data_IF_719124897317
#
_entry.id   IF_719124897317
#
_cell.length_a   1.000
_cell.length_b   1.000
_cell.length_c   1.000
_cell.angle_alpha   90.00
_cell.angle_beta   90.00
_cell.angle_gamma   90.00
#
_symmetry.space_group_name_H-M   'P 1'
#
loop_
_entity.id
_entity.type
_entity.pdbx_description
1 polymer ?
#
# COMPACT_ATOMS: atom_id res chain seq x y z
N UNK A 1 -1.11 11.12 15.20
CA UNK A 1 -1.44 11.94 14.03
C UNK A 1 -3.22 11.51 14.31
N UNK A 2 -3.85 12.32 14.01
CA UNK A 2 -5.14 11.52 14.04
C UNK A 2 -5.92 11.75 12.42
N UNK A 3 -6.88 10.88 11.85
CA UNK A 3 -7.51 11.09 11.02
C UNK A 3 -8.93 11.91 11.07
N UNK A 4 -9.58 12.43 10.62
CA UNK A 4 -10.46 13.37 10.30
C UNK A 4 -11.83 13.11 9.76
N UNK A 5 -12.36 12.13 9.33
CA UNK A 5 -13.50 12.14 9.14
C UNK A 5 -13.91 12.93 9.01
N UNK A 6 -14.56 13.30 7.05
CA UNK A 6 -15.49 14.62 7.10
C UNK A 6 -17.16 13.93 6.52
N UNK A 7 -18.16 14.74 6.58
CA UNK A 7 -19.16 13.80 6.05
C UNK A 7 -19.22 14.29 4.76
N UNK A 8 -20.05 14.18 3.61
CA UNK A 8 -20.29 13.36 2.55
C UNK A 8 -20.48 14.82 1.80
N UNK A 9 -21.13 15.54 2.15
CA UNK A 9 -21.14 17.00 1.49
C UNK A 9 -20.06 17.71 1.86
N UNK A 10 -19.15 17.43 2.38
CA UNK A 10 -17.51 18.10 2.33
C UNK A 10 -17.17 17.30 1.66
N UNK A 11 -16.75 15.99 0.93
CA UNK A 11 -15.54 15.47 0.18
C UNK A 11 -14.65 16.21 -0.85
N UNK A 12 -14.85 17.52 -0.89
CA UNK A 12 -14.15 18.05 -1.87
C UNK A 12 -13.06 18.81 -0.64
N UNK A 13 -12.81 18.68 0.61
CA UNK A 13 -12.34 19.39 1.60
C UNK A 13 -11.44 18.16 2.06
N UNK A 14 -11.42 16.58 1.77
CA UNK A 14 -10.82 16.08 2.06
C UNK A 14 -9.51 15.54 1.66
N UNK A 15 -8.24 15.55 2.53
CA UNK A 15 -6.95 15.11 1.45
C UNK A 15 -7.35 13.57 1.19
N UNK A 16 -7.85 12.63 1.76
CA UNK A 16 -8.21 11.46 1.18
C UNK A 16 -9.72 11.50 0.67
N UNK A 17 -9.62 10.88 -0.40
CA UNK A 17 -11.26 10.50 -0.51
C UNK A 17 -11.29 9.35 -1.70
N UNK A 18 -12.34 8.33 -0.57
CA UNK A 18 -12.45 6.83 -0.77
C UNK A 18 -13.62 6.30 -1.80
N UNK A 19 -13.50 5.57 -2.87
CA UNK A 19 -14.41 5.40 -3.62
C UNK A 19 -14.67 3.69 -3.21
N UNK A 20 -15.51 3.07 -3.70
CA UNK A 20 -16.23 1.92 -3.53
C UNK A 20 -16.39 0.81 -5.12
N UNK A 21 -15.49 1.49 -6.36
CA UNK A 21 -15.97 1.40 -7.77
C UNK A 21 -15.19 -0.46 -7.71
N UNK A 22 -16.53 -0.78 -8.03
CA UNK A 22 -15.99 -1.90 -8.90
C UNK A 22 -15.22 -2.88 -10.36
N UNK A 23 -14.39 -3.17 -9.81
CA UNK A 23 -13.43 -3.95 -11.05
C UNK A 23 -12.44 -2.41 -11.38
N UNK A 24 -12.29 -1.44 -10.64
CA UNK A 24 -10.95 -0.73 -10.67
C UNK A 24 -9.58 -1.34 -9.47
N UNK A 25 -9.81 -1.84 -8.86
CA UNK A 25 -8.83 -2.68 -8.03
C UNK A 25 -8.81 -1.58 -6.80
N UNK A 26 -7.98 -2.30 -5.61
CA UNK A 26 -7.71 -1.56 -4.59
C UNK A 26 -6.17 -0.81 -4.92
N UNK A 27 -6.55 0.28 -4.01
CA UNK A 27 -5.73 1.65 -4.59
C UNK A 27 -5.31 2.92 -3.81
N UNK A 28 -4.27 3.70 -3.54
CA UNK A 28 -4.19 5.14 -2.85
C UNK A 28 -3.19 5.97 -3.63
N UNK A 29 -3.52 7.28 -3.69
CA UNK A 29 -2.74 7.95 -3.79
C UNK A 29 -1.37 7.93 -2.82
N UNK A 30 -0.40 8.31 -2.87
CA UNK A 30 1.01 8.22 -2.29
C UNK A 30 1.15 9.43 -1.67
N UNK A 31 0.91 9.01 0.01
CA UNK A 31 0.89 10.19 0.46
C UNK A 31 0.42 11.39 0.23
N UNK A 32 1.45 13.11 -0.06
CA UNK A 32 0.76 14.27 0.01
C UNK A 32 0.00 14.78 -1.39
N UNK A 33 0.81 13.42 -2.39
CA UNK A 33 0.01 13.22 -3.95
C UNK A 33 -1.20 13.07 -3.95
N UNK A 34 -2.12 12.61 -2.99
CA UNK A 34 -3.57 12.69 -2.84
C UNK A 34 -4.00 14.32 -3.38
N UNK A 35 -3.36 15.02 -2.04
CA UNK A 35 -3.89 16.84 -2.90
C UNK A 35 -3.79 17.45 -4.15
N UNK A 36 -2.53 16.42 -5.17
CA UNK A 36 -2.91 17.05 -6.80
C UNK A 36 -3.91 16.48 -7.49
N UNK A 37 -4.46 15.54 -7.02
CA UNK A 37 -5.43 14.40 -7.70
C UNK A 37 -6.86 15.50 -8.01
N UNK A 38 -8.07 15.66 -9.22
CA UNK A 38 -8.82 16.38 -8.79
C UNK A 38 -9.93 16.55 -7.97
N UNK A 39 -10.32 17.84 -7.43
CA UNK A 39 -11.34 17.32 -6.50
C UNK A 39 -12.57 16.30 -6.57
N UNK A 40 -12.70 16.18 -7.30
CA UNK A 40 -13.97 15.24 -7.29
C UNK A 40 -13.67 13.76 -8.07
N UNK A 41 -12.39 13.69 -7.94
CA UNK A 41 -11.51 12.36 -7.96
C UNK A 41 -11.21 11.31 -6.84
N UNK A 42 -12.02 10.05 -6.59
CA UNK A 42 -11.19 9.59 -5.58
C UNK A 42 -9.26 9.45 -5.56
N UNK A 43 -9.30 9.40 -4.65
CA UNK A 43 -7.52 9.27 -4.03
C UNK A 43 -7.19 8.14 -3.51
N UNK A 44 -8.26 6.70 -3.01
CA UNK A 44 -8.22 5.71 -2.88
C UNK A 44 -9.61 4.92 -3.41
N UNK A 45 -9.49 3.95 -3.48
CA UNK A 45 -10.18 2.87 -4.25
C UNK A 45 -10.05 1.67 -3.11
N UNK A 46 -11.76 0.85 -2.61
CA UNK A 46 -11.49 -0.18 -2.03
C UNK A 46 -12.80 -1.34 -3.20
N UNK A 47 -12.01 -2.35 -3.49
CA UNK A 47 -12.78 -3.13 -4.46
C UNK A 47 -13.12 -4.51 -3.73
N UNK A 48 -14.19 -4.94 -4.08
CA UNK A 48 -15.01 -6.10 -3.46
C UNK A 48 -14.69 -6.18 -2.02
N UNK A 49 -15.27 -5.53 -1.62
CA UNK A 49 -15.61 -5.21 -0.11
C UNK A 49 -17.16 -5.40 0.10
N UNK A 50 -17.31 -6.41 0.93
CA UNK A 50 -18.89 -6.93 1.26
C UNK A 50 -18.94 -6.70 2.97
N UNK A 51 -20.38 -6.87 3.14
CA UNK A 51 -20.41 -6.63 4.73
C UNK A 51 -20.23 -8.51 5.83
N UNK A 52 -20.02 -9.05 4.50
CA UNK A 52 -20.28 -10.46 5.20
C UNK A 52 -18.75 -10.47 6.33
N UNK A 53 -19.23 -10.86 7.00
CA UNK A 53 -18.19 -11.30 8.61
C UNK A 53 -16.77 -11.81 8.19
N UNK A 54 -17.48 -12.76 7.13
CA UNK A 54 -15.92 -13.71 6.61
C UNK A 54 -15.10 -13.09 5.95
N UNK A 55 -15.12 -12.11 5.30
CA UNK A 55 -14.34 -10.89 4.66
C UNK A 55 -13.24 -10.04 5.59
N UNK A 56 -13.70 -10.25 7.05
CA UNK A 56 -13.26 -9.52 7.69
C UNK A 56 -11.63 -8.99 8.05
N UNK A 57 -11.04 -10.58 7.54
CA UNK A 57 -9.46 -10.25 7.40
C UNK A 57 -9.15 -9.68 6.05
N UNK A 58 -9.64 -9.73 5.15
CA UNK A 58 -9.38 -9.31 3.95
C UNK A 58 -9.47 -7.62 4.13
N UNK A 59 -10.94 -7.42 4.78
CA UNK A 59 -11.32 -5.85 4.93
C UNK A 59 -10.16 -5.20 5.62
N UNK A 60 -9.85 -5.75 6.58
CA UNK A 60 -9.24 -5.36 7.24
C UNK A 60 -7.17 -5.09 6.78
N UNK A 61 -6.64 -6.35 5.88
CA UNK A 61 -5.57 -6.12 5.57
C UNK A 61 -5.78 -5.10 4.34
N UNK A 62 -6.50 -5.05 3.52
CA UNK A 62 -6.91 -4.24 2.51
C UNK A 62 -6.80 -2.74 3.36
N UNK A 63 -7.59 -2.44 3.93
CA UNK A 63 -7.74 -1.02 4.47
C UNK A 63 -6.21 -0.74 5.09
N UNK A 64 -5.94 -1.42 5.44
CA UNK A 64 -4.21 -1.18 6.46
C UNK A 64 -3.42 -0.75 5.59
N UNK A 65 -2.95 -2.10 4.28
CA UNK A 65 -2.25 -1.59 2.93
C UNK A 65 -2.31 -0.42 2.51
N UNK A 66 -3.97 0.28 2.00
CA UNK A 66 -4.09 1.32 1.20
C UNK A 66 -4.02 2.73 2.29
N UNK A 67 -4.80 2.35 3.38
CA UNK A 67 -4.31 3.63 4.62
C UNK A 67 -2.35 3.76 4.60
N UNK A 68 -1.46 2.61 4.72
CA UNK A 68 -0.33 2.71 4.20
C UNK A 68 0.23 3.38 3.15
N UNK A 69 -0.30 3.36 2.16
CA UNK A 69 -0.08 4.37 0.89
C UNK A 69 -0.32 5.75 1.08
N UNK A 70 -1.81 6.15 2.04
CA UNK A 70 -2.08 7.21 1.92
C UNK A 70 -1.16 8.08 3.04
N UNK A 71 -0.61 7.29 3.42
CA UNK A 71 0.47 7.99 4.42
C UNK A 71 1.67 7.71 3.96
N UNK A 72 1.95 7.49 2.66
CA UNK A 72 3.64 7.96 2.14
C UNK A 72 4.53 6.56 2.18
N UNK A 73 3.81 5.37 2.36
CA UNK A 73 4.64 4.13 2.47
C UNK A 73 4.22 3.49 0.95
N UNK A 74 5.34 3.20 0.12
CA UNK A 74 5.51 2.50 -1.02
C UNK A 74 5.69 0.65 -0.38
N UNK A 75 5.63 0.03 -1.30
CA UNK A 75 5.37 -1.45 -1.39
C UNK A 75 6.80 -1.99 -0.87
N UNK A 76 6.91 -3.10 -0.04
CA UNK A 76 7.99 -3.65 0.94
C UNK A 76 9.02 -4.42 -0.56
N UNK A 77 8.12 -4.79 -1.94
CA UNK A 77 9.38 -5.50 -2.43
C UNK A 77 10.03 -4.09 -3.24
N UNK A 78 9.73 -3.35 -2.72
CA UNK A 78 10.50 -1.91 -3.46
C UNK A 78 11.61 -2.04 -2.84
N UNK A 79 11.88 -2.33 -1.48
CA UNK A 79 13.34 -2.30 -0.88
C UNK A 79 14.46 -2.80 -1.51
N UNK A 80 15.34 -1.82 -1.14
CA UNK A 80 16.70 -2.57 -2.38
C UNK A 80 17.54 -3.46 -1.87
N UNK A 81 16.83 -4.20 -0.35
CA UNK A 81 17.57 -5.23 -0.37
C UNK A 81 16.59 -6.41 -0.68
N UNK A 82 15.69 -6.26 -0.94
CA UNK A 82 14.71 -7.24 -1.17
C UNK A 82 14.70 -8.01 -2.91
N UNK A 83 15.75 -9.07 -2.82
CA UNK A 83 16.55 -9.44 -3.76
C UNK A 83 15.42 -10.34 -4.80
N UNK A 84 14.10 -9.95 -4.81
CA UNK A 84 13.14 -11.10 -5.86
C UNK A 84 13.65 -11.32 -6.65
N UNK A 85 13.84 -12.69 -6.79
CA UNK A 85 14.48 -13.63 -7.80
C UNK A 85 13.27 -13.83 -9.00
N UNK A 86 12.18 -12.53 -9.27
CA UNK A 86 11.41 -12.37 -10.85
C UNK A 86 11.04 -13.60 -11.62
N UNK A 87 10.32 -14.30 -11.94
CA UNK A 87 10.13 -15.21 -13.30
C UNK A 87 9.38 -14.73 -13.81
N UNK A 88 10.27 -13.79 -14.34
CA UNK A 88 9.65 -12.35 -15.33
C UNK A 88 8.48 -13.12 -16.36
N UNK A 89 9.20 -13.82 -17.17
CA UNK A 89 7.98 -14.25 -18.61
C UNK A 89 6.64 -14.62 -18.02
N UNK A 90 6.69 -15.18 -16.66
CA UNK A 90 5.15 -15.88 -16.09
C UNK A 90 4.62 -14.42 -15.14
N UNK A 91 5.52 -13.83 -14.63
CA UNK A 91 4.30 -12.48 -14.13
C UNK A 91 4.11 -11.36 -15.19
N UNK A 92 4.42 -11.47 -16.38
CA UNK A 92 4.58 -10.55 -17.72
C UNK A 92 3.13 -10.68 -17.65
N UNK A 93 3.47 -12.43 -17.94
CA UNK A 93 1.71 -12.94 -18.31
C UNK A 93 0.88 -12.76 -17.64
N UNK A 94 0.93 -12.87 -16.30
CA UNK A 94 0.02 -12.55 -15.34
C UNK A 94 -0.87 -11.75 -15.18
N UNK A 95 -0.10 -10.62 -14.95
CA UNK A 95 -0.16 -9.15 -15.14
C UNK A 95 -1.39 -8.87 -16.38
N UNK A 96 -0.82 -9.24 -17.77
CA UNK A 96 -1.26 -8.67 -19.05
C UNK A 96 -2.97 -9.64 -18.94
N UNK A 97 -2.67 -10.82 -18.68
CA UNK A 97 -4.48 -11.74 -18.67
C UNK A 97 -5.15 -10.97 -17.32
N UNK A 98 -4.73 -10.83 -16.05
CA UNK A 98 -5.50 -10.38 -14.94
C UNK A 98 -5.77 -8.92 -15.31
N UNK A 99 -4.95 -7.93 -15.39
CA UNK A 99 -5.13 -6.47 -15.46
C UNK A 99 -4.81 -5.82 -16.48
N UNK A 100 -4.59 -6.63 -17.82
CA UNK A 100 -4.41 -5.91 -18.94
C UNK A 100 -3.18 -4.84 -19.29
N UNK A 101 -2.39 -5.13 -18.07
CA UNK A 101 -1.00 -4.47 -17.87
C UNK A 101 -0.07 -4.82 -19.14
N UNK A 102 0.24 -4.03 -20.10
CA UNK A 102 1.02 -4.43 -20.60
C UNK A 102 2.45 -4.51 -20.03
N UNK A 103 3.92 -4.69 -20.77
CA UNK A 103 5.22 -4.82 -20.61
C UNK A 103 5.69 -3.82 -19.79
N UNK A 104 5.73 -2.78 -20.27
CA UNK A 104 6.17 -1.90 -19.76
C UNK A 104 5.62 -1.11 -18.67
N UNK A 105 4.35 -0.91 -18.29
CA UNK A 105 3.74 -0.84 -16.97
C UNK A 105 3.95 -1.90 -16.02
N UNK A 106 3.92 -3.22 -16.45
CA UNK A 106 4.48 -4.19 -15.24
C UNK A 106 5.69 -3.64 -14.59
N UNK A 107 6.70 -3.52 -15.69
CA UNK A 107 8.24 -3.69 -15.43
C UNK A 107 8.29 -1.90 -14.19
N UNK A 108 7.61 -1.48 -14.90
CA UNK A 108 7.59 0.31 -14.05
C UNK A 108 6.73 -0.09 -12.87
N UNK A 109 5.73 -0.74 -12.61
CA UNK A 109 5.21 -0.68 -11.54
C UNK A 109 5.19 -1.34 -10.51
N UNK A 110 6.20 -2.85 -11.05
CA UNK A 110 6.32 -4.02 -10.30
C UNK A 110 8.19 -4.18 -9.85
N UNK A 111 8.78 -4.30 -11.18
CA UNK A 111 10.03 -4.77 -11.32
C UNK A 111 10.95 -3.48 -10.98
N UNK A 112 10.64 -1.96 -10.98
CA UNK A 112 11.15 -0.80 -11.43
C UNK A 112 11.43 -0.69 -9.76
N UNK A 113 13.06 -1.07 -9.15
CA UNK A 113 13.26 -1.11 -7.60
C UNK A 113 13.85 1.11 -7.54
N UNK A 114 12.73 1.52 -6.24
CA UNK A 114 13.77 2.73 -6.20
C UNK A 114 14.98 2.46 -5.68
N UNK A 115 15.70 3.49 -6.23
CA UNK A 115 16.80 3.81 -5.53
C UNK A 115 17.19 4.28 -3.76
N UNK A 116 17.94 3.62 -3.48
CA UNK A 116 18.29 3.95 -1.61
C UNK A 116 18.48 5.61 -1.25
N UNK A 117 18.81 6.35 -2.24
CA UNK A 117 18.94 7.45 -1.74
C UNK A 117 17.29 7.88 -1.96
N UNK A 118 17.02 7.83 -2.83
CA UNK A 118 15.18 8.49 -2.52
C UNK A 118 14.24 7.89 -1.74
N UNK A 119 14.24 6.74 -0.73
CA UNK A 119 13.30 6.38 0.02
C UNK A 119 13.79 6.22 1.35
N UNK A 120 13.39 6.58 2.40
CA UNK A 120 13.52 5.78 3.42
C UNK A 120 13.12 4.65 4.01
N UNK A 121 13.80 3.34 4.19
CA UNK A 121 13.47 1.94 3.95
C UNK A 121 14.33 1.23 5.16
N UNK A 122 13.74 0.27 5.70
CA UNK A 122 13.95 -0.39 6.39
C UNK A 122 14.67 -1.58 6.15
N UNK A 123 15.26 -2.51 7.09
CA UNK A 123 15.64 -3.67 6.62
C UNK A 123 14.47 -4.55 5.95
N UNK A 124 14.25 -5.64 5.04
CA UNK A 124 13.04 -6.16 4.06
C UNK A 124 12.63 -6.87 5.60
N UNK A 125 11.06 -6.71 5.38
CA UNK A 125 10.09 -7.15 6.22
C UNK A 125 8.96 -8.18 5.64
N UNK A 126 9.15 -9.70 5.05
CA UNK A 126 7.83 -10.41 5.01
C UNK A 126 7.08 -10.55 5.40
N UNK A 127 6.80 -9.79 6.13
CA UNK A 127 5.35 -9.62 7.34
C UNK A 127 4.85 -8.19 7.06
N UNK A 128 5.84 -7.15 6.88
CA UNK A 128 4.93 -5.87 6.74
C UNK A 128 3.91 -5.78 5.74
N UNK A 129 3.29 -4.93 6.45
CA UNK A 129 1.49 -4.90 5.65
C UNK A 129 1.35 -4.41 4.25
N UNK A 130 2.60 -3.99 4.04
CA UNK A 130 2.98 -3.49 2.42
C UNK A 130 3.61 -4.25 2.10
N UNK A 131 3.29 -5.31 2.14
CA UNK A 131 3.96 -7.05 1.13
C UNK A 131 3.02 -7.07 -0.29
N UNK A 132 3.53 -6.71 -0.76
CA UNK A 132 2.69 -7.37 -2.32
C UNK A 132 2.68 -8.86 -2.00
N UNK A 133 1.23 -9.28 -2.50
CA UNK A 133 1.00 -10.77 -2.82
C UNK A 133 2.27 -11.39 -3.94
N UNK A 134 3.13 -12.16 -3.45
CA UNK A 134 4.15 -12.66 -4.74
C UNK A 134 3.82 -14.33 -4.68
N UNK A 135 3.01 -15.24 -5.09
CA UNK A 135 2.99 -16.43 -5.23
C UNK A 135 4.24 -16.88 -5.78
N UNK A 136 4.59 -18.38 -4.66
CA UNK A 136 6.13 -18.89 -5.28
C UNK A 136 5.83 -19.22 -6.73
N UNK A 137 5.19 -18.92 -7.88
CA UNK A 137 5.31 -19.55 -9.00
C UNK A 137 5.78 -18.10 -10.17
N UNK A 138 5.83 -16.99 -8.77
CA UNK A 138 6.41 -15.34 -9.58
C UNK A 138 7.46 -15.43 -9.51
N UNK A 139 8.12 -16.33 -8.40
CA UNK A 139 9.78 -16.58 -8.24
C UNK A 139 10.33 -17.26 -8.58
N UNK A 140 11.86 -17.12 -9.06
CA UNK A 140 13.06 -18.45 -9.60
C UNK A 140 13.48 -19.59 -8.27
N UNK A 141 13.56 -18.85 -7.27
CA UNK A 141 13.75 -19.18 -5.91
C UNK A 141 12.63 -20.05 -4.86
N UNK A 142 11.30 -19.85 -5.36
CA UNK A 142 10.24 -20.32 -4.81
C UNK A 142 9.83 -19.58 -3.68
N UNK A 143 10.39 -18.12 -3.34
CA UNK A 143 10.10 -16.95 -2.54
C UNK A 143 8.76 -16.80 -2.18
N UNK A 144 8.02 -17.00 -1.51
CA UNK A 144 6.72 -16.15 -1.61
C UNK A 144 6.21 -14.95 -0.59
N UNK A 145 5.56 -14.39 -0.69
CA UNK A 145 4.65 -13.39 0.02
C UNK A 145 3.37 -13.19 0.13
N UNK A 146 2.63 -13.85 1.30
CA UNK A 146 1.40 -14.23 1.80
C UNK A 146 0.99 -12.72 2.31
N UNK A 147 -0.53 -12.63 1.74
CA UNK A 147 -1.02 -11.61 2.06
C UNK A 147 -0.97 -11.21 3.58
N UNK A 148 -0.22 -10.37 4.12
CA UNK A 148 -0.19 -9.77 5.88
C UNK A 148 -1.92 -9.73 5.89
N UNK A 149 -1.80 -9.98 7.27
CA UNK A 149 -3.06 -9.35 7.86
C UNK A 149 -3.51 -8.68 8.94
N UNK A 150 -1.97 -8.27 9.54
CA UNK A 150 -1.85 -7.15 10.43
C UNK A 150 -0.72 -6.60 10.53
N UNK A 151 -0.44 -5.54 11.05
CA UNK A 151 0.86 -4.43 11.18
C UNK A 151 1.92 -5.18 11.70
N UNK A 152 3.25 -5.28 11.13
CA UNK A 152 3.95 -6.22 11.38
C UNK A 152 4.83 -5.48 12.62
N UNK A 153 5.87 -5.63 13.81
CA UNK A 153 6.41 -5.06 14.76
C UNK A 153 7.72 -4.18 13.73
N UNK A 154 7.99 -4.16 12.60
CA UNK A 154 8.77 -3.28 11.90
C UNK A 154 7.44 -2.33 11.04
N UNK A 155 6.67 -2.71 10.72
CA UNK A 155 5.32 -1.96 10.39
C UNK A 155 5.41 -0.11 11.40
N UNK A 156 4.86 -0.45 12.67
CA UNK A 156 5.00 0.19 13.71
C UNK A 156 5.71 0.45 14.12
N UNK A 157 7.70 0.23 14.21
CA UNK A 157 8.14 1.45 14.71
C UNK A 157 8.47 2.06 13.34
N UNK A 158 8.61 1.16 12.39
CA UNK A 158 8.92 2.60 11.28
C UNK A 158 8.23 3.87 11.10
N UNK A 159 6.43 4.09 10.84
CA UNK A 159 5.87 4.48 10.74
C UNK A 159 5.39 5.46 12.38
N UNK A 160 5.89 4.77 13.63
CA UNK A 160 6.29 5.46 14.46
C UNK A 160 7.25 6.86 14.49
N UNK A 161 8.18 6.46 13.75
CA UNK A 161 9.81 6.80 13.77
C UNK A 161 9.53 8.07 12.27
N UNK A 162 8.21 8.13 11.56
CA UNK A 162 8.36 8.53 10.31
C UNK A 162 7.04 10.27 11.09
N UNK A 163 5.87 9.60 11.83
CA UNK A 163 4.99 10.50 12.54
C UNK A 163 5.34 10.07 13.85
N UNK A 164 6.14 10.70 14.66
CA UNK A 164 6.42 10.74 16.49
C UNK A 164 5.62 11.48 17.03
N UNK A 165 5.29 11.18 17.70
CA UNK A 165 4.02 11.73 19.12
C UNK A 165 4.74 12.61 19.31
N UNK A 166 4.34 14.09 19.58
CA UNK A 166 4.82 14.89 19.96
C UNK A 166 4.99 14.77 21.66
N UNK A 167 6.08 15.10 22.04
CA UNK A 167 6.25 14.89 23.54
C UNK A 167 5.49 15.68 24.36
N UNK A 168 4.94 14.81 25.10
CA UNK A 168 4.00 15.52 26.23
C UNK A 168 4.46 16.32 27.15
N UNK A 169 4.90 17.79 26.71
CA UNK A 169 4.86 18.98 27.72
C UNK A 169 4.31 18.74 28.80
N UNK A 170 5.02 18.30 30.37
CA UNK A 170 4.06 18.88 31.32
C UNK A 170 3.46 19.95 31.64
N UNK A 171 2.08 19.96 31.24
CA UNK A 171 1.72 21.64 31.95
C UNK A 171 2.58 21.66 33.50
N UNK A 172 2.96 22.74 33.53
CA UNK A 172 3.20 23.16 35.04
C UNK A 172 2.10 23.33 35.66
N UNK A 173 1.95 23.11 36.53
CA UNK A 173 0.78 23.49 37.48
C UNK A 173 0.54 24.79 38.38
#
# INVERSE_FOLDING_TARGET
MKFKWLPVRSKKKADIRIAFKEGDGNWSDLGTNSIKTAVNEPTMNFDGFTDDPSDAAYLKSTTLHEFGHALGLLHEHHNPECGIQWNKPVVLAYYLDMFGWDAAKTEYNLFKKYAKNRTQYTVYDPKSIMGYYIPKEHTLDGHAVVDPTELSAIDKRFIASVYPRRPTVPKCL
#
